data_IF_446341852492
#
_entry.id   IF_446341852492
#
_cell.length_a   1.000
_cell.length_b   1.000
_cell.length_c   1.000
_cell.angle_alpha   90.00
_cell.angle_beta   90.00
_cell.angle_gamma   90.00
#
_symmetry.space_group_name_H-M   'P 1'
#
loop_
_entity.id
_entity.type
_entity.pdbx_description
1 polymer ?
#
# COMPACT_ATOMS: atom_id res chain seq x y z
N UNK A 1 -10.83 4.84 9.35
CA UNK A 1 -9.97 3.45 9.59
C UNK A 1 -8.48 4.50 10.16
N UNK A 2 -7.64 4.61 11.17
CA UNK A 2 -6.70 4.58 11.45
C UNK A 2 -5.35 3.83 10.34
N UNK A 3 -4.54 4.66 9.76
CA UNK A 3 -3.42 3.92 9.27
C UNK A 3 -2.38 4.88 9.49
N UNK A 4 -1.19 3.93 10.50
CA UNK A 4 0.14 4.63 10.88
C UNK A 4 1.02 4.06 9.88
N UNK A 5 2.10 4.73 9.26
CA UNK A 5 3.28 4.33 8.92
C UNK A 5 4.64 5.31 8.76
N UNK A 6 5.50 4.44 8.30
CA UNK A 6 6.65 5.55 8.50
C UNK A 6 7.01 5.85 7.19
N UNK A 7 7.51 7.17 6.63
CA UNK A 7 7.76 7.70 5.36
C UNK A 7 9.21 7.94 5.80
N UNK A 8 9.79 7.40 5.33
CA UNK A 8 11.59 7.38 4.87
C UNK A 8 11.95 9.14 3.96
N UNK A 9 12.07 9.80 3.94
CA UNK A 9 12.26 11.11 3.40
C UNK A 9 14.11 11.77 3.86
N UNK A 10 14.93 11.20 2.63
CA UNK A 10 16.38 11.21 2.61
C UNK A 10 16.61 10.28 3.43
N UNK A 11 17.59 10.98 4.81
CA UNK A 11 18.12 10.16 6.37
C UNK A 11 17.08 9.88 7.19
N UNK A 12 15.69 10.64 6.97
CA UNK A 12 14.62 10.59 8.15
C UNK A 12 13.89 9.40 7.79
N UNK A 13 13.35 9.24 9.65
CA UNK A 13 12.49 8.66 9.27
C UNK A 13 11.09 8.83 10.39
N UNK A 14 9.98 9.39 9.23
CA UNK A 14 8.54 10.04 9.93
C UNK A 14 7.58 9.05 10.20
N UNK A 15 7.16 9.11 11.56
CA UNK A 15 6.00 8.18 11.61
C UNK A 15 4.82 9.07 11.26
N UNK A 16 4.11 8.86 10.21
CA UNK A 16 2.97 9.91 10.30
C UNK A 16 1.52 8.50 10.32
N UNK A 17 0.78 9.29 11.01
CA UNK A 17 -0.84 8.80 11.12
C UNK A 17 -2.01 9.36 10.23
N UNK A 18 -3.03 8.77 9.53
CA UNK A 18 -3.90 9.42 8.43
C UNK A 18 -5.00 8.59 8.75
N UNK A 19 -5.98 9.52 9.05
CA UNK A 19 -7.40 8.77 9.07
C UNK A 19 -8.42 9.10 8.32
N UNK A 20 -8.54 7.78 7.54
CA UNK A 20 -9.69 7.35 6.55
C UNK A 20 -11.05 7.36 6.70
N UNK A 21 -11.76 8.23 5.96
CA UNK A 21 -13.25 8.28 6.01
C UNK A 21 -13.66 7.32 5.12
N UNK A 22 -14.54 6.03 5.59
CA UNK A 22 -15.29 5.18 4.63
C UNK A 22 -16.08 5.98 3.25
N UNK A 23 -16.15 5.73 2.51
CA UNK A 23 -16.93 6.00 0.86
C UNK A 23 -17.61 5.29 0.72
N UNK A 24 -17.75 3.91 0.81
CA UNK A 24 -18.37 3.12 0.32
C UNK A 24 -17.96 1.54 0.34
N UNK A 25 -18.82 0.65 1.00
CA UNK A 25 -18.33 -0.48 1.12
C UNK A 25 -17.07 -0.77 1.85
N UNK A 26 -15.93 -1.06 1.55
CA UNK A 26 -15.03 -1.33 1.90
C UNK A 26 -13.53 -0.48 0.80
N UNK A 27 -14.04 1.05 0.34
CA UNK A 27 -13.20 1.87 0.15
C UNK A 27 -13.15 2.97 1.22
N UNK A 28 -12.28 3.93 0.97
CA UNK A 28 -12.37 4.72 1.77
C UNK A 28 -11.18 6.23 1.34
N UNK A 29 -11.38 7.20 1.86
CA UNK A 29 -10.72 8.32 1.35
C UNK A 29 -9.90 9.04 2.27
N UNK A 30 -8.48 9.49 1.86
CA UNK A 30 -7.80 10.09 2.84
C UNK A 30 -7.05 11.23 2.03
N UNK A 31 -6.84 12.01 2.82
CA UNK A 31 -5.74 13.35 2.31
C UNK A 31 -4.69 13.03 2.76
N UNK A 32 -3.46 12.60 1.71
CA UNK A 32 -2.12 12.11 1.70
C UNK A 32 -1.32 12.15 0.67
N UNK A 33 -0.67 13.35 0.27
CA UNK A 33 0.20 13.92 -0.51
C UNK A 33 -0.68 14.05 -1.98
N UNK A 34 -1.99 14.71 -1.86
CA UNK A 34 -3.32 14.11 -2.83
C UNK A 34 -4.24 14.02 -2.01
N UNK A 35 -5.61 13.59 -2.73
CA UNK A 35 -6.77 12.43 -2.47
C UNK A 35 -6.15 11.22 -2.68
N UNK A 36 -6.77 10.44 -1.77
CA UNK A 36 -6.52 8.95 -2.33
C UNK A 36 -7.78 8.45 -1.82
N UNK A 37 -8.24 7.55 -2.97
CA UNK A 37 -8.88 6.23 -2.77
C UNK A 37 -8.74 4.87 -2.38
N UNK A 38 -9.07 4.28 -1.35
CA UNK A 38 -7.98 3.49 -0.76
C UNK A 38 -8.95 1.95 -0.47
N UNK A 39 -8.12 0.85 -0.81
CA UNK A 39 -9.34 -0.32 -0.50
C UNK A 39 -8.10 -1.31 -0.07
N UNK A 40 -8.69 -2.22 1.34
CA UNK A 40 -8.18 -3.27 1.70
C UNK A 40 -8.34 -4.60 1.53
N UNK A 41 -7.35 -5.22 0.75
CA UNK A 41 -7.87 -6.59 0.34
C UNK A 41 -7.26 -8.28 1.08
N UNK A 42 -8.42 -8.82 1.83
CA UNK A 42 -7.50 -9.73 2.37
C UNK A 42 -7.01 -10.84 1.09
N UNK A 43 -5.97 -11.02 0.65
CA UNK A 43 -5.27 -11.71 -0.41
C UNK A 43 -5.04 -13.12 0.33
N UNK A 44 -4.79 -13.55 1.64
CA UNK A 44 -4.53 -14.87 2.08
C UNK A 44 -4.75 -14.77 3.42
N UNK A 45 -4.14 -15.68 4.28
CA UNK A 45 -4.47 -15.88 5.85
C UNK A 45 -3.11 -14.96 6.50
N UNK A 46 -2.03 -15.00 5.88
CA UNK A 46 -0.41 -14.15 6.06
C UNK A 46 -0.42 -12.58 5.42
N UNK A 47 -1.32 -12.29 4.30
CA UNK A 47 -1.42 -11.11 3.27
C UNK A 47 -2.65 -10.47 2.88
N UNK A 48 -2.37 -9.09 3.73
CA UNK A 48 -3.10 -8.25 3.15
C UNK A 48 -2.79 -6.65 2.35
N UNK A 49 -3.18 -7.16 0.84
CA UNK A 49 -2.89 -5.91 -0.44
C UNK A 49 -4.13 -4.70 -0.01
N UNK A 50 -3.10 -3.57 0.21
CA UNK A 50 -3.43 -2.00 0.09
C UNK A 50 -3.71 -1.51 -1.24
N UNK A 51 -4.42 -1.30 -1.71
CA UNK A 51 -5.13 -0.67 -3.01
C UNK A 51 -5.29 0.95 -2.64
N UNK A 52 -4.49 1.42 -3.70
CA UNK A 52 -5.12 3.15 -3.48
C UNK A 52 -4.96 3.46 -4.96
N UNK A 53 -5.66 4.63 -5.17
CA UNK A 53 -5.69 5.35 -6.15
C UNK A 53 -5.29 7.19 -6.06
N UNK A 54 -4.22 7.52 -5.86
CA UNK A 54 -3.62 8.98 -5.68
C UNK A 54 -4.10 9.81 -6.46
N UNK A 55 -4.31 10.87 -6.44
CA UNK A 55 -4.47 12.26 -7.40
C UNK A 55 -3.70 13.34 -6.56
N UNK A 56 -2.96 13.73 -7.17
CA UNK A 56 -2.10 14.66 -6.91
C UNK A 56 -2.28 16.21 -7.21
N UNK A 57 -3.52 16.06 -8.08
CA UNK A 57 -3.72 17.57 -8.33
C UNK A 57 -3.87 18.02 -10.26
N UNK A 58 -2.71 16.29 -10.58
CA UNK A 58 -2.29 16.65 -12.24
C UNK A 58 -2.80 14.97 -12.81
N UNK A 59 -1.94 14.03 -12.29
CA UNK A 59 -2.02 12.90 -12.34
C UNK A 59 -2.94 11.92 -11.03
N UNK A 60 -3.12 10.81 -11.98
CA UNK A 60 -4.60 9.82 -10.87
C UNK A 60 -2.85 8.39 -10.96
N UNK A 61 -2.08 8.11 -9.81
CA UNK A 61 -1.06 6.92 -9.74
C UNK A 61 -1.94 5.88 -9.06
N UNK A 62 -1.86 4.76 -9.68
CA UNK A 62 -2.47 3.36 -9.06
C UNK A 62 -1.04 2.96 -7.99
N UNK A 63 -1.77 2.52 -7.05
CA UNK A 63 -0.38 1.97 -6.28
C UNK A 63 -1.55 0.57 -5.52
N UNK A 64 -0.42 -0.53 -5.40
CA UNK A 64 -0.20 -1.44 -4.58
C UNK A 64 0.32 -1.63 -3.71
N UNK A 65 0.45 -2.05 -2.38
CA UNK A 65 1.70 -2.46 -1.84
C UNK A 65 0.41 -4.20 -0.41
N UNK A 66 1.68 -5.16 -0.63
CA UNK A 66 1.63 -6.18 -0.29
C UNK A 66 2.45 -6.48 1.35
N UNK A 67 0.91 -6.14 2.13
CA UNK A 67 1.42 -6.35 3.71
C UNK A 67 1.52 -7.29 4.22
N UNK A 68 2.59 -7.89 4.71
CA UNK A 68 2.30 -9.21 6.05
C UNK A 68 2.81 -9.03 7.33
N UNK A 69 2.84 -10.29 8.34
CA UNK A 69 2.99 -9.99 9.38
C UNK A 69 4.18 -10.08 9.94
N UNK A 70 5.63 -11.08 9.05
CA UNK A 70 6.84 -10.96 8.78
C UNK A 70 7.85 -10.40 8.02
N UNK A 71 8.50 -10.69 7.81
CA UNK A 71 9.67 -9.52 7.13
C UNK A 71 10.04 -10.40 5.54
N UNK A 72 9.05 -11.49 4.87
CA UNK A 72 8.86 -11.54 3.68
C UNK A 72 7.50 -12.35 3.19
N UNK A 73 7.33 -12.37 2.05
CA UNK A 73 6.35 -13.54 1.66
C UNK A 73 6.16 -14.62 1.02
N UNK A 74 5.24 -15.54 0.79
CA UNK A 74 5.38 -16.59 0.35
C UNK A 74 5.67 -16.62 -0.66
N UNK A 75 6.17 -17.40 -1.80
CA UNK A 75 5.92 -17.42 -3.05
C UNK A 75 4.72 -17.41 -3.48
N UNK A 76 3.56 -18.43 -2.59
CA UNK A 76 1.89 -18.32 -3.19
C UNK A 76 1.83 -16.94 -3.51
N UNK A 77 2.05 -15.71 -1.83
CA UNK A 77 1.36 -14.98 -1.53
C UNK A 77 2.17 -13.87 -3.14
N UNK A 78 3.03 -13.84 -2.98
CA UNK A 78 3.54 -13.35 -4.24
C UNK A 78 3.31 -13.47 -5.89
N UNK A 79 2.61 -14.66 -5.94
CA UNK A 79 1.73 -15.14 -7.18
C UNK A 79 0.62 -14.09 -7.21
N UNK A 80 -0.26 -14.45 -5.91
CA UNK A 80 -1.70 -13.91 -5.71
C UNK A 80 -1.31 -12.38 -5.62
N UNK A 81 -0.05 -11.85 -5.23
CA UNK A 81 0.18 -9.87 -5.29
C UNK A 81 0.31 -9.79 -6.78
N UNK A 82 1.21 -10.09 -7.70
CA UNK A 82 0.65 -10.41 -8.90
C UNK A 82 -0.52 -10.54 -9.68
N UNK A 83 -1.24 -11.31 -9.68
CA UNK A 83 -2.48 -11.24 -10.05
C UNK A 83 -3.14 -10.05 -9.51
N UNK A 84 -3.00 -9.75 -8.85
CA UNK A 84 -3.97 -8.33 -8.22
C UNK A 84 -3.39 -7.21 -8.85
N UNK A 85 -2.19 -7.13 -8.64
CA UNK A 85 -1.51 -6.21 -9.94
C UNK A 85 -2.23 -6.44 -11.40
N UNK A 86 -2.14 -7.02 -11.84
CA UNK A 86 -2.81 -7.51 -13.28
C UNK A 86 -4.40 -6.91 -13.55
N UNK A 87 -5.56 -7.47 -12.56
CA UNK A 87 -6.36 -7.08 -12.45
C UNK A 87 -6.88 -5.23 -12.49
N UNK A 88 -5.75 -5.02 -11.67
CA UNK A 88 -5.41 -3.26 -11.48
C UNK A 88 -5.12 -2.94 -12.78
N UNK A 89 -4.03 -3.37 -13.40
CA UNK A 89 -3.41 -2.61 -15.04
C UNK A 89 -2.79 -2.08 -14.08
N UNK A 90 -1.60 -2.76 -13.15
CA UNK A 90 -0.61 -2.10 -12.74
C UNK A 90 0.34 -3.21 -12.69
N UNK A 91 1.58 -2.43 -13.39
CA UNK A 91 2.56 -3.55 -13.99
C UNK A 91 3.60 -4.11 -13.15
N UNK A 92 3.57 -5.37 -13.09
CA UNK A 92 4.33 -5.93 -12.05
C UNK A 92 5.94 -5.67 -12.12
N UNK A 93 6.17 -5.38 -13.23
CA UNK A 93 7.87 -4.93 -13.36
C UNK A 93 8.19 -3.59 -12.83
N UNK A 94 7.34 -3.46 -11.86
CA UNK A 94 7.66 -1.79 -10.91
C UNK A 94 7.35 -2.06 -9.82
N UNK A 95 7.14 -3.40 -9.41
CA UNK A 95 6.87 -3.89 -8.02
C UNK A 95 8.39 -3.92 -7.54
N UNK A 96 8.79 -3.59 -6.28
CA UNK A 96 9.83 -3.09 -5.47
C UNK A 96 9.72 -3.97 -4.06
N UNK A 97 11.18 -4.57 -3.56
CA UNK A 97 11.02 -5.34 -2.26
C UNK A 97 11.21 -4.39 -1.12
N UNK A 98 10.36 -3.41 -0.56
CA UNK A 98 10.70 -2.22 0.39
C UNK A 98 11.29 -3.09 1.62
N UNK A 99 10.80 -4.54 2.23
CA UNK A 99 11.33 -5.40 3.35
C UNK A 99 12.97 -4.80 3.27
N UNK A 100 13.71 -5.03 2.63
CA UNK A 100 15.11 -5.18 2.64
C UNK A 100 15.77 -3.53 3.26
N UNK A 101 14.67 -2.71 2.88
CA UNK A 101 15.48 -1.17 2.65
C UNK A 101 14.50 -0.85 4.13
N UNK A 102 13.48 -1.03 4.60
CA UNK A 102 12.83 -0.65 5.76
C UNK A 102 14.06 -1.05 7.28
N UNK A 103 15.18 0.77 6.85
CA UNK A 103 15.62 0.93 7.86
C UNK A 103 15.40 1.95 8.86
N UNK A 104 14.12 1.82 9.37
CA UNK A 104 13.83 3.14 10.16
C UNK A 104 13.13 2.32 11.54
N UNK A 105 13.63 3.04 12.62
CA UNK A 105 13.00 2.41 14.08
C UNK A 105 11.53 1.97 14.28
N UNK A 106 11.43 0.52 14.30
CA UNK A 106 10.26 -0.26 15.09
C UNK A 106 9.56 0.17 16.13
#
# INVERSE_FOLDING_TARGET
MSITFILTNYNSCTLITVVAQRAEENVYDVDYMGTNSVQLIPASESMLVFYAENFDGEKTTKVTYALGKGDSLSQEDIQKYEEINNERGIPNENTEDGSNTDNCPK
#
